data_IF_199427229514
#
_entry.id   IF_199427229514
#
_cell.length_a   1.000
_cell.length_b   1.000
_cell.length_c   1.000
_cell.angle_alpha   90.00
_cell.angle_beta   90.00
_cell.angle_gamma   90.00
#
_symmetry.space_group_name_H-M   'P 1'
#
loop_
_entity.id
_entity.type
_entity.pdbx_description
1 polymer ?
#
# COMPACT_ATOMS: atom_id res chain seq x y z
N UNK A 1 11.60 -12.44 -2.19
CA UNK A 1 10.82 -13.71 -2.03
C UNK A 1 10.26 -13.85 -3.61
N UNK A 2 10.22 -15.10 -3.02
CA UNK A 2 9.99 -15.81 -4.94
C UNK A 2 8.46 -15.81 -5.41
N UNK A 3 7.66 -15.50 -6.54
CA UNK A 3 6.58 -15.53 -6.72
C UNK A 3 5.98 -17.19 -7.13
N UNK A 4 6.26 -17.99 -5.58
CA UNK A 4 5.64 -18.89 -5.45
C UNK A 4 4.54 -18.81 -4.78
N UNK A 5 3.61 -19.89 -5.24
CA UNK A 5 2.46 -19.78 -4.05
C UNK A 5 2.63 -19.89 -2.57
N UNK A 6 2.26 -18.93 -1.38
CA UNK A 6 2.46 -19.71 -0.06
C UNK A 6 2.08 -20.78 0.37
N UNK A 7 2.96 -21.52 1.34
CA UNK A 7 2.19 -22.22 1.98
C UNK A 7 1.63 -22.37 2.81
N UNK A 8 0.56 -22.94 3.23
CA UNK A 8 0.09 -23.09 5.05
C UNK A 8 0.75 -23.79 5.70
N UNK A 9 1.01 -23.58 6.68
CA UNK A 9 1.77 -23.79 7.88
C UNK A 9 0.43 -24.61 8.94
N UNK A 10 0.10 -25.81 8.85
CA UNK A 10 -0.89 -26.39 9.56
C UNK A 10 -0.61 -26.67 10.71
N UNK A 11 0.43 -26.42 11.48
CA UNK A 11 1.19 -26.56 12.38
C UNK A 11 0.56 -25.43 13.76
N UNK A 12 0.51 -23.98 12.65
CA UNK A 12 0.80 -22.71 13.46
C UNK A 12 -0.51 -21.99 12.55
N UNK A 13 -1.46 -22.38 11.53
CA UNK A 13 -2.79 -22.27 11.44
C UNK A 13 -2.09 -20.82 10.64
N UNK A 14 -1.31 -20.86 9.78
CA UNK A 14 -0.74 -19.52 9.02
C UNK A 14 -0.26 -19.62 7.72
N UNK A 15 0.35 -18.56 6.63
CA UNK A 15 0.79 -18.82 5.58
C UNK A 15 2.23 -18.30 5.68
N UNK A 16 3.08 -19.47 5.29
CA UNK A 16 4.39 -18.60 5.25
C UNK A 16 5.26 -18.84 3.43
N UNK A 17 5.74 -17.39 3.37
CA UNK A 17 6.82 -17.62 2.00
C UNK A 17 7.62 -17.39 2.09
N UNK A 18 8.32 -17.99 0.67
CA UNK A 18 9.53 -18.70 0.45
C UNK A 18 10.28 -17.11 0.00
N UNK A 19 11.05 -17.16 0.98
CA UNK A 19 12.44 -16.48 0.69
C UNK A 19 13.74 -16.91 0.35
N UNK A 20 14.64 -16.09 -0.41
CA UNK A 20 15.88 -16.48 -0.91
C UNK A 20 16.94 -16.35 0.25
N UNK A 21 17.76 -16.52 1.12
CA UNK A 21 18.71 -16.62 1.71
C UNK A 21 19.75 -15.77 1.18
N UNK A 22 20.96 -15.50 1.87
CA UNK A 22 22.05 -14.94 1.29
C UNK A 22 22.48 -16.51 0.84
N UNK A 23 22.96 -17.44 1.03
CA UNK A 23 23.26 -18.42 0.02
C UNK A 23 22.53 -19.38 -0.60
N UNK A 24 21.15 -18.38 -1.06
CA UNK A 24 20.38 -18.71 -2.61
C UNK A 24 19.42 -20.18 -1.98
N UNK A 25 19.42 -20.40 -0.87
CA UNK A 25 18.79 -21.60 -0.17
C UNK A 25 17.05 -20.47 -0.26
N UNK A 26 16.05 -21.66 -0.75
CA UNK A 26 14.56 -21.24 -0.34
C UNK A 26 14.16 -21.94 1.20
N UNK A 27 14.13 -20.57 1.94
CA UNK A 27 13.54 -20.48 3.25
C UNK A 27 11.91 -20.36 3.59
N UNK A 28 10.88 -20.58 3.94
CA UNK A 28 9.60 -20.73 4.22
C UNK A 28 9.74 -19.89 5.25
N UNK A 29 9.31 -18.24 5.29
CA UNK A 29 9.49 -17.54 6.68
C UNK A 29 7.65 -16.97 6.96
N UNK A 30 7.27 -16.94 7.97
CA UNK A 30 5.93 -16.19 8.24
C UNK A 30 5.73 -14.68 8.02
N UNK A 31 5.05 -14.00 7.92
CA UNK A 31 4.97 -12.52 8.31
C UNK A 31 4.79 -12.20 9.51
N UNK A 32 5.38 -11.17 10.07
CA UNK A 32 5.93 -10.58 11.10
C UNK A 32 4.47 -10.39 11.93
N UNK A 33 3.63 -10.22 11.50
CA UNK A 33 1.92 -10.02 12.26
C UNK A 33 1.73 -11.27 12.68
N UNK A 34 1.82 -12.80 11.89
CA UNK A 34 1.88 -14.03 12.35
C UNK A 34 2.71 -14.83 13.06
N UNK A 35 3.89 -14.02 12.96
CA UNK A 35 5.57 -14.76 14.01
C UNK A 35 4.93 -14.85 15.23
N UNK A 36 5.68 -16.32 15.67
CA UNK A 36 5.79 -16.43 17.09
C UNK A 36 6.72 -14.95 17.80
N UNK A 37 6.85 -14.74 19.15
CA UNK A 37 7.32 -14.50 19.90
C UNK A 37 8.98 -14.72 19.73
N UNK A 38 9.54 -15.94 19.39
CA UNK A 38 10.96 -16.73 18.92
C UNK A 38 11.36 -16.45 17.49
N UNK A 39 10.05 -16.49 16.47
CA UNK A 39 10.08 -16.33 15.15
C UNK A 39 10.68 -15.08 15.14
N UNK A 40 10.35 -13.93 15.45
CA UNK A 40 10.27 -12.20 16.05
C UNK A 40 11.87 -11.91 16.38
N UNK A 41 12.28 -12.98 17.55
CA UNK A 41 13.22 -12.42 17.85
C UNK A 41 14.43 -12.91 17.89
N UNK A 42 14.43 -13.77 16.71
CA UNK A 42 15.37 -14.53 15.81
C UNK A 42 15.39 -13.84 14.51
N UNK A 43 14.41 -12.91 13.87
CA UNK A 43 14.58 -12.20 12.52
C UNK A 43 14.27 -13.15 11.97
N UNK A 44 13.44 -14.12 12.17
CA UNK A 44 12.69 -15.19 11.30
C UNK A 44 11.88 -14.81 10.23
N UNK A 45 11.20 -13.80 9.98
CA UNK A 45 10.09 -13.04 9.74
C UNK A 45 9.99 -12.28 8.17
N UNK A 46 8.84 -11.53 7.67
CA UNK A 46 8.84 -11.16 6.41
C UNK A 46 8.67 -10.19 7.07
N UNK A 47 8.25 -8.23 6.63
CA UNK A 47 7.67 -7.62 7.07
C UNK A 47 6.50 -7.49 6.03
N UNK A 48 5.63 -7.21 7.02
CA UNK A 48 3.77 -7.50 6.04
C UNK A 48 3.59 -6.65 4.99
N UNK A 49 4.14 -5.20 4.56
CA UNK A 49 4.48 -4.20 3.61
C UNK A 49 4.80 -5.44 2.34
N UNK A 50 6.40 -5.83 2.79
CA UNK A 50 6.89 -6.86 1.51
C UNK A 50 6.14 -8.02 1.16
N UNK A 51 5.25 -8.44 2.29
CA UNK A 51 4.07 -9.85 1.89
C UNK A 51 2.99 -9.15 1.20
N UNK A 52 2.73 -7.95 1.34
CA UNK A 52 1.04 -7.40 0.75
C UNK A 52 1.46 -7.07 -0.56
N UNK A 53 2.71 -6.20 -0.57
CA UNK A 53 2.99 -6.33 -2.08
C UNK A 53 3.51 -7.39 -2.94
N UNK A 54 4.24 -8.27 -2.27
CA UNK A 54 4.25 -9.23 -3.06
C UNK A 54 2.89 -10.44 -3.79
N UNK A 55 1.99 -10.71 -2.52
CA UNK A 55 0.66 -10.74 -2.86
C UNK A 55 -0.10 -10.50 -3.40
N UNK A 56 -0.09 -9.01 -3.61
CA UNK A 56 -0.51 -8.06 -4.82
C UNK A 56 0.19 -8.42 -5.80
N UNK A 57 1.71 -8.52 -6.47
CA UNK A 57 1.40 -8.28 -7.75
C UNK A 57 1.51 -10.02 -8.43
N UNK A 58 1.28 -10.99 -7.54
CA UNK A 58 1.40 -12.74 -7.52
C UNK A 58 0.01 -12.47 -7.77
N UNK A 59 -1.17 -11.98 -7.31
CA UNK A 59 -2.78 -11.83 -8.01
C UNK A 59 -2.77 -11.28 -9.15
N UNK A 60 -2.42 -9.88 -9.55
CA UNK A 60 -1.88 -9.61 -10.53
C UNK A 60 -1.76 -10.23 -12.16
N UNK A 61 -0.72 -11.00 -11.41
CA UNK A 61 -0.14 -11.65 -12.46
C UNK A 61 -0.45 -13.23 -12.72
N UNK A 62 -1.38 -13.51 -11.39
CA UNK A 62 -2.13 -15.12 -12.14
C UNK A 62 -3.93 -14.64 -12.83
N UNK A 63 -4.23 -13.82 -12.53
CA UNK A 63 -5.70 -12.70 -13.18
C UNK A 63 -5.03 -13.01 -14.76
N UNK A 64 -3.87 -12.66 -15.07
CA UNK A 64 -2.88 -12.87 -16.30
C UNK A 64 -3.47 -14.22 -16.40
N UNK A 65 -3.77 -14.83 -16.34
CA UNK A 65 -3.48 -16.40 -16.84
C UNK A 65 -4.86 -16.91 -17.07
N UNK A 66 -5.76 -15.97 -17.06
CA UNK A 66 -7.21 -16.24 -17.00
C UNK A 66 -7.70 -16.61 -18.58
N UNK A 67 -7.81 -17.72 -19.11
CA UNK A 67 -8.28 -17.65 -20.59
C UNK A 67 -9.27 -16.81 -21.35
N UNK A 68 -10.28 -16.50 -20.49
CA UNK A 68 -11.00 -14.49 -21.22
C UNK A 68 -10.50 -13.31 -21.36
N UNK A 69 -9.26 -12.84 -20.17
CA UNK A 69 -8.72 -12.00 -20.65
C UNK A 69 -7.41 -12.04 -21.55
N UNK A 70 -6.83 -13.47 -21.78
CA UNK A 70 -5.86 -13.32 -23.14
C UNK A 70 -7.07 -13.58 -24.16
N UNK A 71 -7.76 -14.19 -24.44
CA UNK A 71 -8.99 -13.81 -25.12
C UNK A 71 -9.12 -12.44 -25.76
N UNK A 72 -9.23 -11.77 -24.46
CA UNK A 72 -9.69 -10.36 -24.50
C UNK A 72 -8.39 -9.62 -24.93
N UNK A 73 -7.66 -9.77 -24.63
CA UNK A 73 -5.57 -8.94 -25.24
C UNK A 73 -5.32 -9.72 -26.49
N UNK A 74 -5.89 -10.90 -26.79
CA UNK A 74 -5.54 -10.76 -28.60
C UNK A 74 -6.42 -10.12 -29.10
N UNK A 75 -7.39 -10.05 -28.72
CA UNK A 75 -8.69 -8.95 -29.79
C UNK A 75 -8.56 -7.53 -29.86
N UNK A 76 -7.63 -7.09 -28.64
CA UNK A 76 -7.23 -5.86 -28.52
C UNK A 76 -6.37 -5.55 -29.16
N UNK A 77 -5.46 -6.53 -29.12
CA UNK A 77 -4.24 -6.51 -30.30
C UNK A 77 -4.54 -6.48 -31.28
N UNK A 78 -5.04 -7.18 -31.84
CA UNK A 78 -5.82 -7.32 -33.26
C UNK A 78 -6.20 -6.20 -33.46
N UNK A 79 -7.02 -5.20 -33.04
CA UNK A 79 -7.88 -3.73 -33.10
C UNK A 79 -6.73 -3.18 -32.95
N UNK A 80 -5.68 -2.85 -32.03
CA UNK A 80 -4.68 -2.12 -32.07
C UNK A 80 -4.02 -2.23 -33.22
N UNK A 81 -3.30 -3.32 -33.95
CA UNK A 81 -3.01 -3.77 -35.47
C UNK A 81 -3.41 -2.92 -36.30
N UNK A 82 -5.37 -3.34 -36.15
CA UNK A 82 -5.66 -2.61 -37.24
C UNK A 82 -5.76 -0.93 -37.48
N UNK A 83 -5.19 -0.29 -36.76
CA UNK A 83 -5.35 1.24 -35.98
C UNK A 83 -4.23 1.78 -35.50
N UNK A 84 -3.01 1.61 -36.49
CA UNK A 84 -1.97 3.31 -35.92
C UNK A 84 -1.37 3.34 -34.79
N UNK A 85 0.07 3.61 -34.66
CA UNK A 85 1.21 3.94 -33.85
C UNK A 85 1.16 3.18 -32.86
N UNK A 86 1.97 2.40 -32.53
CA UNK A 86 2.94 1.60 -31.53
C UNK A 86 3.54 2.98 -30.60
N UNK A 87 2.33 3.23 -29.74
CA UNK A 87 3.31 3.71 -28.27
C UNK A 87 2.73 2.48 -27.49
N UNK A 88 4.28 2.29 -27.10
CA UNK A 88 5.15 1.36 -26.17
C UNK A 88 3.44 1.51 -25.26
N UNK A 89 3.10 0.68 -24.34
CA UNK A 89 2.13 0.96 -23.16
C UNK A 89 3.52 1.06 -22.29
N UNK A 90 3.33 2.67 -21.70
CA UNK A 90 4.37 2.88 -20.77
C UNK A 90 4.17 1.94 -19.47
N UNK A 91 5.13 1.40 -19.06
CA UNK A 91 5.19 0.38 -18.01
C UNK A 91 4.88 1.44 -16.86
N UNK A 92 3.63 0.76 -15.99
CA UNK A 92 3.41 1.58 -14.88
C UNK A 92 4.71 2.13 -14.12
N UNK A 93 5.06 3.19 -14.12
CA UNK A 93 6.14 3.74 -13.46
C UNK A 93 6.41 3.08 -11.82
N UNK A 94 7.13 2.69 -11.48
CA UNK A 94 6.84 1.77 -10.05
C UNK A 94 6.96 2.96 -9.23
N UNK A 95 6.37 3.38 -7.52
CA UNK A 95 7.33 4.32 -7.46
C UNK A 95 8.51 3.81 -6.87
N UNK A 96 9.95 5.15 -6.45
CA UNK A 96 10.73 4.42 -5.82
C UNK A 96 10.30 5.19 -4.26
N UNK A 97 10.72 3.83 -3.34
CA UNK A 97 10.39 4.41 -1.95
C UNK A 97 11.70 4.88 -0.91
N UNK A 98 12.60 4.70 -1.79
CA UNK A 98 14.07 5.26 -1.64
C UNK A 98 15.17 5.79 -2.29
N UNK A 99 15.65 7.05 -1.38
CA UNK A 99 16.59 7.60 -2.31
C UNK A 99 18.23 7.10 -2.16
N UNK A 100 19.10 7.42 -2.87
CA UNK A 100 20.24 7.07 -3.04
C UNK A 100 20.88 6.75 -1.62
N UNK A 101 21.07 8.04 -1.17
CA UNK A 101 21.62 8.70 0.36
C UNK A 101 21.11 7.79 1.45
N UNK A 102 19.72 6.62 1.55
CA UNK A 102 18.98 6.24 2.17
C UNK A 102 17.33 6.86 2.67
N UNK A 103 17.25 8.24 2.34
CA UNK A 103 16.29 9.15 2.72
C UNK A 103 14.73 8.38 1.96
N UNK A 104 13.84 7.90 2.88
CA UNK A 104 12.76 7.60 2.55
C UNK A 104 11.53 8.28 1.72
N UNK A 105 11.12 7.91 0.65
CA UNK A 105 10.41 8.65 -0.24
C UNK A 105 9.10 8.00 -0.17
N UNK A 106 8.06 8.91 -0.37
CA UNK A 106 6.63 8.94 -0.09
C UNK A 106 6.57 8.35 -1.90
N UNK A 107 5.54 7.37 -1.70
CA UNK A 107 4.82 6.31 -3.12
C UNK A 107 4.17 7.65 -3.66
N UNK A 108 3.60 8.56 -3.31
CA UNK A 108 2.50 9.44 -3.68
C UNK A 108 0.70 8.32 -3.33
N UNK A 109 0.74 7.68 -2.58
CA UNK A 109 -1.25 7.34 -2.31
C UNK A 109 -0.74 6.27 -0.82
N UNK A 110 0.04 5.70 -0.46
CA UNK A 110 0.30 5.25 1.23
C UNK A 110 -0.40 5.84 1.65
N UNK A 111 -1.01 5.62 2.90
CA UNK A 111 -1.02 6.39 4.32
C UNK A 111 0.28 6.42 5.37
N UNK A 112 0.45 6.82 5.50
CA UNK A 112 1.39 6.78 6.66
C UNK A 112 0.42 5.96 8.27
N UNK A 113 1.69 5.91 8.93
CA UNK A 113 1.44 4.98 9.89
C UNK A 113 0.92 6.36 10.86
N UNK A 114 0.27 6.80 11.77
CA UNK A 114 -0.64 7.36 13.24
C UNK A 114 0.09 6.85 14.23
N UNK A 115 0.71 7.40 14.99
CA UNK A 115 0.98 7.42 16.56
C UNK A 115 -0.24 7.08 17.56
N UNK A 116 -0.48 6.02 18.53
CA UNK A 116 -1.34 5.27 18.85
C UNK A 116 -1.98 6.24 19.57
N UNK A 117 -1.58 7.08 20.10
CA UNK A 117 -2.34 8.84 20.81
C UNK A 117 -3.26 9.25 19.78
N UNK A 118 -2.76 9.38 18.78
CA UNK A 118 -3.79 10.04 17.85
C UNK A 118 -4.95 9.10 17.14
N UNK A 119 -4.45 7.69 16.62
CA UNK A 119 -5.55 6.75 16.93
C UNK A 119 -6.23 6.64 17.95
N UNK A 120 -5.96 6.35 19.39
CA UNK A 120 -6.90 6.64 20.23
C UNK A 120 -7.73 7.38 20.40
N UNK A 121 -7.47 8.97 19.80
CA UNK A 121 -8.43 10.43 19.91
C UNK A 121 -9.18 9.63 18.88
N UNK A 122 -8.85 9.45 18.09
CA UNK A 122 -10.09 9.36 16.72
C UNK A 122 -10.90 8.17 16.93
N UNK A 123 -10.36 7.07 17.29
CA UNK A 123 -11.34 6.09 18.16
C UNK A 123 -12.19 6.45 18.74
N UNK A 124 -12.21 6.95 19.94
CA UNK A 124 -12.96 7.56 21.25
C UNK A 124 -13.92 7.92 20.18
N UNK A 125 -13.90 8.62 19.76
CA UNK A 125 -15.05 9.38 18.43
C UNK A 125 -15.99 8.57 18.24
N UNK A 126 -16.08 7.04 17.74
CA UNK A 126 -16.61 5.94 17.22
C UNK A 126 -17.23 4.91 17.77
N UNK A 127 -18.18 4.21 17.43
CA UNK A 127 -18.26 3.19 18.51
C UNK A 127 -18.10 1.96 17.16
N UNK A 128 -17.37 1.40 17.88
CA UNK A 128 -16.80 0.02 16.91
C UNK A 128 -17.64 -1.16 17.29
N UNK A 129 -18.05 -2.17 16.80
CA UNK A 129 -18.18 -3.46 16.71
C UNK A 129 -17.27 -4.59 16.89
N UNK A 130 -17.96 -5.53 17.89
CA UNK A 130 -16.79 -6.71 17.91
C UNK A 130 -17.54 -7.67 16.68
N UNK A 131 -16.59 -8.14 16.20
CA UNK A 131 -16.23 -9.79 15.29
C UNK A 131 -16.30 -10.87 16.02
N UNK A 132 -17.14 -11.67 16.36
CA UNK A 132 -17.24 -12.89 17.17
C UNK A 132 -16.70 -13.63 16.40
N UNK A 133 -16.54 -13.71 14.85
CA UNK A 133 -16.10 -14.87 13.97
C UNK A 133 -14.52 -14.87 14.06
N UNK A 134 -14.31 -13.70 14.03
CA UNK A 134 -12.73 -13.15 13.71
C UNK A 134 -12.53 -12.55 14.84
N UNK A 135 -12.76 -12.53 16.02
CA UNK A 135 -12.38 -12.25 17.51
C UNK A 135 -11.06 -10.71 17.43
N UNK A 136 -12.40 -9.90 16.12
CA UNK A 136 -11.73 -8.60 16.29
C UNK A 136 -12.78 -7.30 16.58
N UNK A 137 -12.11 -6.36 17.10
CA UNK A 137 -12.68 -4.79 16.72
C UNK A 137 -12.99 -4.27 15.15
N UNK A 138 -14.53 -4.08 14.77
CA UNK A 138 -14.49 -3.27 13.55
C UNK A 138 -15.01 -2.19 13.91
N UNK A 139 -14.29 -1.02 13.11
CA UNK A 139 -14.58 0.05 13.06
C UNK A 139 -15.75 0.94 11.41
N UNK A 140 -16.36 2.18 12.23
CA UNK A 140 -17.37 2.46 11.11
C UNK A 140 -15.88 3.61 10.14
N UNK A 141 -15.72 2.57 9.47
CA UNK A 141 -15.22 3.46 7.87
C UNK A 141 -15.81 3.74 7.00
N UNK A 142 -15.72 5.12 5.80
CA UNK A 142 -16.10 5.41 4.82
C UNK A 142 -15.47 4.38 4.03
N UNK A 143 -16.48 4.20 3.19
CA UNK A 143 -16.06 2.46 1.39
C UNK A 143 -16.09 3.26 0.69
N UNK A 144 -17.06 4.76 0.47
CA UNK A 144 -17.59 5.49 -0.73
C UNK A 144 -17.97 6.50 0.00
N UNK A 145 -18.17 7.55 -0.73
CA UNK A 145 -19.10 8.81 -0.36
C UNK A 145 -20.32 8.38 -0.10
N UNK A 146 -20.24 8.54 1.32
CA UNK A 146 -21.05 8.50 2.34
C UNK A 146 -21.52 6.84 3.01
N UNK A 147 -21.17 6.01 2.08
CA UNK A 147 -21.40 4.67 2.34
C UNK A 147 -20.30 4.27 3.85
N UNK A 148 -21.01 4.00 4.85
CA UNK A 148 -20.31 3.67 6.23
C UNK A 148 -20.32 2.27 5.87
N UNK A 149 -19.10 0.89 6.13
CA UNK A 149 -18.51 -0.15 6.80
C UNK A 149 -17.87 -0.39 7.63
N UNK A 150 -18.45 -1.06 8.55
CA UNK A 150 -17.42 -1.78 9.43
C UNK A 150 -16.21 -2.30 9.20
N UNK A 151 -15.23 -2.02 8.91
CA UNK A 151 -13.64 -2.80 8.63
C UNK A 151 -12.68 -2.62 9.90
N UNK A 152 -11.60 -3.80 10.07
CA UNK A 152 -10.67 -3.83 10.86
C UNK A 152 -9.81 -2.64 10.47
N UNK A 153 -9.42 -2.57 11.79
CA UNK A 153 -7.75 -2.16 11.37
C UNK A 153 -6.72 -2.66 11.11
N UNK A 154 -6.02 -1.86 10.33
CA UNK A 154 -4.67 -2.61 9.95
C UNK A 154 -3.95 -3.86 10.31
N UNK A 155 -3.84 -3.76 11.41
CA UNK A 155 -3.27 -4.55 12.24
C UNK A 155 -3.95 -6.19 12.52
N UNK A 156 -5.32 -5.71 12.68
CA UNK A 156 -6.48 -6.61 12.68
C UNK A 156 -7.22 -7.32 11.23
N UNK A 157 -6.42 -6.93 10.46
CA UNK A 157 -6.76 -7.03 8.84
C UNK A 157 -6.56 -8.06 8.27
N UNK A 158 -7.36 -9.41 7.75
CA UNK A 158 -6.84 -10.73 7.53
C UNK A 158 -5.97 -9.71 6.10
N UNK A 159 -5.04 -10.68 5.42
CA UNK A 159 -4.01 -10.38 4.51
C UNK A 159 -4.52 -10.25 3.52
N UNK A 160 -6.09 -10.74 3.07
CA UNK A 160 -7.10 -10.65 1.53
C UNK A 160 -7.43 -8.79 1.48
N UNK A 161 -8.14 -8.74 3.12
CA UNK A 161 -8.42 -7.50 3.23
C UNK A 161 -7.35 -6.77 3.21
N UNK A 162 -6.18 -6.68 3.66
CA UNK A 162 -4.84 -5.48 3.55
C UNK A 162 -4.97 -5.57 2.38
N UNK A 163 -4.37 -6.92 1.29
CA UNK A 163 -4.04 -6.75 -0.19
C UNK A 163 -5.29 -5.61 -1.16
N UNK A 164 -6.71 -6.20 -0.58
CA UNK A 164 -7.37 -5.44 -1.48
C UNK A 164 -8.06 -4.10 -0.39
N UNK A 165 -7.24 -3.91 0.21
CA UNK A 165 -7.07 -2.30 1.12
C UNK A 165 -8.53 -1.80 2.12
N UNK A 166 -9.44 -3.17 2.04
CA UNK A 166 -10.46 -3.56 3.03
C UNK A 166 -10.44 -3.19 4.44
N UNK A 167 -9.85 -2.11 5.12
CA UNK A 167 -9.40 -1.91 6.12
C UNK A 167 -9.11 -0.54 6.88
N UNK A 168 -9.43 -0.24 7.72
CA UNK A 168 -9.70 0.94 8.64
C UNK A 168 -8.22 1.73 8.32
N UNK A 169 -8.18 2.53 7.30
CA UNK A 169 -6.99 3.57 8.13
C UNK A 169 -7.40 5.21 8.37
N UNK A 170 -6.44 5.59 9.22
CA UNK A 170 -6.60 7.18 9.81
C UNK A 170 -6.36 8.14 8.61
N UNK A 171 -7.51 9.29 7.78
CA UNK A 171 -7.38 9.93 6.98
C UNK A 171 -8.16 11.12 7.36
N UNK A 172 -7.05 12.06 6.40
CA UNK A 172 -8.01 13.72 6.40
C UNK A 172 -9.04 13.79 6.09
N UNK A 173 -10.10 14.59 6.90
CA UNK A 173 -12.23 14.60 6.76
C UNK A 173 -11.78 15.36 4.84
N UNK A 174 -11.22 15.75 4.44
CA UNK A 174 -10.73 16.20 3.39
C UNK A 174 -10.17 15.13 2.42
N UNK A 175 -10.30 15.14 0.68
CA UNK A 175 -9.55 14.29 0.11
C UNK A 175 -7.66 14.60 0.13
N UNK A 176 -6.70 13.79 -0.02
CA UNK A 176 -5.64 13.79 0.33
C UNK A 176 -4.65 14.55 -0.65
N UNK A 177 -5.19 15.05 -1.88
CA UNK A 177 -5.03 15.92 -2.56
C UNK A 177 -4.89 17.46 -2.09
N UNK A 178 -6.09 17.33 -1.76
CA UNK A 178 -6.46 19.27 -1.05
C UNK A 178 -5.93 19.40 0.12
N UNK A 179 -5.73 18.26 1.59
CA UNK A 179 -5.14 18.47 2.20
C UNK A 179 -3.39 18.45 2.63
N UNK A 180 -2.83 17.56 1.19
CA UNK A 180 -1.29 17.95 1.28
C UNK A 180 -1.33 19.33 0.59
N UNK A 181 -2.15 19.97 -0.15
CA UNK A 181 -2.13 21.20 -1.03
C UNK A 181 -2.36 22.36 -0.01
N UNK A 182 -3.08 22.39 1.31
CA UNK A 182 -2.99 23.29 1.94
C UNK A 182 -2.08 23.39 3.03
N UNK A 183 -1.20 22.12 3.20
CA UNK A 183 0.10 22.33 3.75
C UNK A 183 1.51 22.89 3.06
N UNK A 184 0.91 22.70 1.72
CA UNK A 184 2.32 23.36 1.00
C UNK A 184 1.85 24.93 1.00
N UNK A 185 0.92 25.12 0.76
CA UNK A 185 0.66 26.71 0.75
C UNK A 185 0.82 27.01 1.98
N UNK A 186 1.13 26.72 3.44
CA UNK A 186 1.48 26.74 4.82
C UNK A 186 2.71 26.85 4.54
N UNK A 187 3.79 25.95 3.92
CA UNK A 187 5.16 26.11 3.86
C UNK A 187 5.12 24.99 4.92
N UNK A 188 4.25 24.25 5.40
CA UNK A 188 4.64 23.11 6.56
C UNK A 188 5.30 21.66 5.73
N UNK A 189 4.87 21.33 4.50
CA UNK A 189 5.78 20.49 3.88
C UNK A 189 5.93 21.11 1.96
N UNK A 190 7.15 20.88 1.67
CA UNK A 190 7.66 20.52 0.48
C UNK A 190 7.96 19.56 -0.30
N UNK A 191 7.66 19.29 -1.88
CA UNK A 191 8.27 18.40 -2.52
C UNK A 191 9.60 18.93 -2.97
N UNK A 192 10.66 17.97 -2.39
CA UNK A 192 11.90 17.97 -2.87
C UNK A 192 12.43 16.58 -3.83
N UNK A 193 13.80 17.13 -4.44
CA UNK A 193 14.60 16.17 -5.51
C UNK A 193 14.86 15.34 -4.93
N UNK A 194 15.11 13.76 -5.17
CA UNK A 194 15.89 12.99 -4.66
C UNK A 194 16.55 12.25 -5.58
N UNK A 195 17.88 12.09 -5.27
CA UNK A 195 19.22 11.62 -5.98
C UNK A 195 18.47 9.77 -6.00
N UNK A 196 17.98 8.86 -6.90
CA UNK A 196 17.38 7.47 -6.86
C UNK A 196 18.40 7.10 -7.64
N UNK A 197 18.46 5.43 -7.92
CA UNK A 197 19.24 4.48 -9.01
C UNK A 197 18.68 4.80 -10.42
N UNK A 198 17.55 5.20 -10.41
CA UNK A 198 17.09 5.71 -11.58
C UNK A 198 16.76 7.42 -12.21
N UNK A 199 17.32 7.79 -11.97
CA UNK A 199 17.17 9.05 -11.69
C UNK A 199 16.52 10.72 -10.79
N UNK A 200 16.35 11.22 -10.92
CA UNK A 200 16.08 12.53 -9.95
C UNK A 200 14.47 12.44 -9.86
N UNK A 201 14.25 12.08 -8.51
CA UNK A 201 12.34 12.23 -8.42
C UNK A 201 12.17 13.22 -7.63
N UNK A 202 11.06 14.43 -7.78
CA UNK A 202 10.22 15.46 -6.53
C UNK A 202 9.25 14.50 -6.62
N UNK A 203 9.19 14.52 -4.74
CA UNK A 203 8.22 13.77 -4.45
C UNK A 203 8.52 14.65 -2.82
N UNK A 204 7.18 14.22 -2.61
CA UNK A 204 7.69 14.46 -0.37
C UNK A 204 8.28 13.32 0.33
N UNK A 205 9.04 13.63 1.30
CA UNK A 205 9.71 12.83 1.87
C UNK A 205 8.63 11.72 3.28
N UNK A 206 9.02 10.61 2.93
CA UNK A 206 8.00 10.07 3.82
C UNK A 206 7.83 10.32 4.85
N UNK A 207 8.55 11.02 5.92
CA UNK A 207 8.64 11.89 7.12
C UNK A 207 7.40 13.15 7.03
N UNK A 208 7.59 14.49 6.28
CA UNK A 208 6.78 15.06 5.84
C UNK A 208 5.55 14.70 6.02
N UNK A 209 5.02 13.30 5.28
CA UNK A 209 3.98 12.85 5.41
C UNK A 209 3.55 12.28 6.70
N UNK A 210 4.40 11.53 7.33
CA UNK A 210 4.06 10.99 9.07
C UNK A 210 3.80 12.39 9.74
N UNK A 211 4.89 13.71 9.74
CA UNK A 211 4.57 14.96 10.75
C UNK A 211 3.21 15.42 10.16
N UNK A 212 2.75 15.48 9.04
CA UNK A 212 1.69 16.09 8.32
C UNK A 212 0.19 15.66 9.29
N UNK A 213 0.67 14.01 9.08
CA UNK A 213 -0.74 13.16 9.63
C UNK A 213 -0.89 13.33 11.34
N UNK A 214 0.22 13.30 11.88
CA UNK A 214 0.67 13.62 13.54
C UNK A 214 0.02 15.00 13.86
N UNK A 215 0.25 16.25 12.86
CA UNK A 215 -0.30 17.68 13.25
C UNK A 215 -1.69 17.92 12.85
N UNK A 216 -2.17 16.52 11.98
CA UNK A 216 -3.58 17.34 11.44
C UNK A 216 -4.34 17.05 12.26
N UNK A 217 -5.07 18.05 12.84
CA UNK A 217 -6.32 18.33 13.68
C UNK A 217 -7.27 17.65 13.64
N UNK A 218 -7.76 16.84 12.88
CA UNK A 218 -8.72 15.80 13.23
C UNK A 218 -8.48 14.76 11.84
N UNK A 219 -8.49 13.72 12.37
CA UNK A 219 -8.45 12.77 11.52
C UNK A 219 -9.91 11.30 11.20
N UNK A 220 -10.44 10.96 10.19
CA UNK A 220 -11.65 10.57 9.97
C UNK A 220 -11.11 8.76 9.53
N UNK A 221 -11.92 7.96 9.57
CA UNK A 221 -11.79 6.23 9.32
C UNK A 221 -11.81 6.24 7.56
N UNK A 222 -11.36 5.99 6.66
CA UNK A 222 -11.79 5.41 5.63
C UNK A 222 -10.90 4.34 5.21
N UNK A 223 -11.79 3.36 3.98
CA UNK A 223 -11.22 2.41 3.44
C UNK A 223 -9.54 2.53 3.21
N UNK A 224 -8.66 2.42 3.43
CA UNK A 224 -7.50 2.23 2.61
C UNK A 224 -7.34 2.36 1.14
N UNK A 225 -8.47 1.07 0.58
CA UNK A 225 -8.03 1.12 -0.57
C UNK A 225 -8.96 2.14 -1.06
N UNK A 226 -9.84 2.68 -0.85
CA UNK A 226 -10.65 4.32 -1.26
C UNK A 226 -9.98 5.33 -1.29
N UNK A 227 -8.71 5.79 -0.31
CA UNK A 227 -7.88 6.51 -0.38
C UNK A 227 -6.59 6.27 -1.04
N UNK A 228 -6.08 5.15 -1.28
CA UNK A 228 -4.89 4.86 -1.80
C UNK A 228 -5.13 5.16 -3.42
N UNK A 229 -6.52 4.70 -3.63
CA UNK A 229 -7.42 4.27 -5.21
C UNK A 229 -7.19 6.13 -5.74
N UNK A 230 -7.94 6.59 -4.70
CA UNK A 230 -7.81 8.31 -5.15
C UNK A 230 -6.35 8.57 -5.25
N UNK A 231 -5.75 8.79 -4.58
CA UNK A 231 -4.49 9.29 -4.35
C UNK A 231 -3.20 8.98 -6.14
N UNK A 232 -3.51 7.70 -6.13
CA UNK A 232 -2.86 7.05 -7.37
C UNK A 232 -3.73 7.72 -8.73
N UNK A 233 -5.29 8.36 -8.69
CA UNK A 233 -5.45 8.46 -9.91
C UNK A 233 -4.80 10.37 -9.82
N UNK A 234 -4.71 10.74 -8.76
CA UNK A 234 -4.79 12.14 -8.47
C UNK A 234 -3.09 12.22 -9.32
N UNK A 235 -2.85 12.97 -10.36
CA UNK A 235 -1.51 13.23 -10.97
C UNK A 235 -0.31 14.27 -9.99
N UNK A 236 -0.92 14.83 -9.60
CA UNK A 236 0.04 15.79 -8.32
C UNK A 236 0.72 15.21 -7.21
N UNK A 237 0.14 14.11 -6.40
CA UNK A 237 0.40 13.15 -5.90
C UNK A 237 1.33 12.19 -6.26
N UNK A 238 1.60 12.40 -7.72
CA UNK A 238 2.67 11.18 -7.94
C UNK A 238 4.00 11.76 -8.09
N UNK A 239 5.03 11.14 -7.66
CA UNK A 239 6.44 11.04 -7.96
C UNK A 239 6.12 12.00 -9.19
N UNK A 240 7.09 12.73 -9.21
CA UNK A 240 7.43 13.94 -10.64
C UNK A 240 9.06 12.90 -11.10
N UNK A 241 9.43 12.76 -12.23
CA UNK A 241 10.67 12.36 -12.85
C UNK A 241 11.26 13.55 -13.58
N UNK A 242 12.34 13.91 -13.38
CA UNK A 242 13.35 15.38 -14.49
C UNK A 242 13.30 14.56 -15.62
N UNK A 243 13.68 15.15 -16.87
CA UNK A 243 13.28 14.80 -18.32
C UNK A 243 14.92 13.99 -18.46
N UNK A 244 15.04 13.44 -17.40
CA UNK A 244 16.43 12.18 -18.28
C UNK A 244 15.23 11.12 -17.93
N UNK A 245 14.82 10.43 -18.57
CA UNK A 245 14.36 9.12 -19.11
C UNK A 245 15.34 9.13 -20.82
N UNK A 246 16.06 8.25 -20.95
CA UNK A 246 16.57 8.01 -22.65
C UNK A 246 15.13 7.18 -22.90
#
# INVERSE_FOLDING_TARGET
>A
MRNEKPRYDLGKGRKVYATVTKEGDIRYLPRESDASALEKLRGLTIPDEVVDDHEKRRRRTALKGDDADHKLRRAQRAARRAGAVTSRPDRPIVPVTRARDGAEIWDGASLPEVSEEKQRETLKKLKPKYDLFKGRMLWPTETARGKIEYLPLRDDATNDERIDGRYAAFAPPEPLEEFLQDLEDQDTIQRQTFDTERGEVKAYSQEDIEDAFESAPTLVLRAAGLVEGAARETPRLRQAWGDSLP
#
